data_IF_982915523374
#
_entry.id   IF_982915523374
#
_cell.length_a   1.000
_cell.length_b   1.000
_cell.length_c   1.000
_cell.angle_alpha   90.00
_cell.angle_beta   90.00
_cell.angle_gamma   90.00
#
_symmetry.space_group_name_H-M   'P 1'
#
loop_
_entity.id
_entity.type
_entity.pdbx_description
1 polymer ?
#
# COMPACT_ATOMS: atom_id res chain seq x y z
N UNK A 1 27.15 -13.54 25.73
CA UNK A 1 28.14 -12.81 27.18
C UNK A 1 27.86 -11.39 27.85
N UNK A 2 27.79 -11.18 28.92
CA UNK A 2 26.79 -9.80 29.10
C UNK A 2 28.07 -9.05 29.37
N UNK A 3 27.99 -7.76 28.68
CA UNK A 3 28.66 -6.63 29.36
C UNK A 3 27.44 -4.94 29.65
N UNK A 4 26.91 -5.51 31.03
CA UNK A 4 26.70 -4.20 31.22
C UNK A 4 27.48 -2.78 31.69
N UNK A 5 26.63 -1.78 30.80
CA UNK A 5 27.25 -0.77 31.44
C UNK A 5 25.51 0.43 31.73
N UNK A 6 25.39 1.11 32.65
CA UNK A 6 25.06 1.61 33.41
C UNK A 6 25.35 3.62 33.40
N UNK A 7 25.07 4.06 32.53
CA UNK A 7 24.82 5.89 32.98
C UNK A 7 23.61 6.09 32.53
N UNK A 8 23.01 6.87 33.72
CA UNK A 8 21.68 7.18 33.66
C UNK A 8 21.12 8.55 33.05
N UNK A 9 19.61 9.41 33.47
CA UNK A 9 19.54 10.20 33.18
C UNK A 9 18.58 10.55 31.85
N UNK A 10 16.97 10.41 32.40
CA UNK A 10 16.04 11.38 31.68
C UNK A 10 15.33 10.22 30.63
N UNK A 11 14.18 10.61 30.46
CA UNK A 11 13.03 10.16 29.19
C UNK A 11 12.86 8.61 29.07
N UNK A 12 11.88 8.13 29.60
CA UNK A 12 11.38 7.00 29.19
C UNK A 12 10.92 6.75 27.60
N UNK A 13 12.06 6.39 26.79
CA UNK A 13 11.69 5.84 25.63
C UNK A 13 11.16 5.05 25.57
N UNK A 14 9.77 4.12 25.19
CA UNK A 14 9.57 3.02 24.86
C UNK A 14 10.37 2.22 23.70
N UNK A 15 11.30 1.82 24.10
CA UNK A 15 12.34 0.84 23.23
C UNK A 15 11.28 -0.10 22.87
N UNK A 16 10.90 -0.35 21.02
CA UNK A 16 9.84 -1.48 20.68
C UNK A 16 11.01 -2.11 19.82
N UNK A 17 12.02 -3.63 20.39
CA UNK A 17 12.72 -4.24 20.13
C UNK A 17 13.01 -4.11 18.75
N UNK A 18 14.22 -3.26 18.59
CA UNK A 18 14.52 -3.62 16.84
C UNK A 18 14.82 -5.66 16.76
N UNK A 19 13.82 -5.88 16.16
CA UNK A 19 14.04 -7.11 15.49
C UNK A 19 14.58 -6.62 14.21
N UNK A 20 16.04 -6.81 14.14
CA UNK A 20 16.52 -6.02 12.86
C UNK A 20 15.75 -7.35 11.58
N UNK A 21 14.44 -7.20 11.22
CA UNK A 21 13.66 -7.79 10.22
C UNK A 21 14.73 -7.07 8.79
N UNK A 22 15.55 -6.95 8.15
CA UNK A 22 15.48 -6.14 6.77
C UNK A 22 14.54 -5.81 6.48
N UNK A 23 14.57 -4.48 6.62
CA UNK A 23 13.22 -3.65 5.99
C UNK A 23 12.79 -4.51 4.49
N UNK A 24 12.39 -5.39 4.11
CA UNK A 24 11.72 -6.22 3.07
C UNK A 24 10.61 -5.40 2.51
N UNK A 25 10.79 -4.67 1.81
CA UNK A 25 9.78 -3.94 1.26
C UNK A 25 8.41 -4.47 0.78
N UNK A 26 7.20 -4.86 1.30
CA UNK A 26 6.24 -5.74 1.56
C UNK A 26 5.83 -5.95 -0.48
N UNK A 27 6.46 -5.14 -1.32
CA UNK A 27 6.14 -5.62 -2.58
C UNK A 27 7.45 -6.69 -2.96
N UNK A 28 8.33 -7.30 -2.59
CA UNK A 28 8.94 -8.47 -2.70
C UNK A 28 7.87 -9.95 -2.24
N UNK A 29 6.98 -9.41 -1.25
CA UNK A 29 5.88 -10.75 -0.58
C UNK A 29 4.63 -10.74 -1.91
N UNK A 30 4.64 -9.35 -2.48
CA UNK A 30 3.58 -9.58 -2.90
C UNK A 30 3.60 -10.70 -3.86
N UNK A 31 2.24 -11.79 -3.87
CA UNK A 31 1.95 -12.44 -5.36
C UNK A 31 1.70 -11.96 -6.64
N UNK A 32 2.57 -11.51 -7.80
CA UNK A 32 2.27 -10.76 -8.67
C UNK A 32 1.95 -11.72 -9.57
N UNK A 33 1.77 -12.78 -9.76
CA UNK A 33 1.10 -13.95 -10.93
C UNK A 33 -0.29 -14.12 -10.48
N UNK A 34 -0.93 -13.69 -9.36
CA UNK A 34 -2.49 -13.98 -8.62
C UNK A 34 -2.69 -12.60 -8.24
N UNK A 35 -2.26 -11.57 -8.64
CA UNK A 35 -2.86 -10.08 -8.38
C UNK A 35 -3.69 -9.98 -9.50
N UNK A 36 -4.74 -9.30 -8.74
CA UNK A 36 -5.93 -8.59 -9.78
C UNK A 36 -6.75 -7.02 -9.72
N UNK A 37 -6.72 -6.30 -10.38
CA UNK A 37 -7.37 -5.17 -10.63
C UNK A 37 -8.18 -5.46 -11.53
N UNK A 38 -9.64 -5.26 -10.85
CA UNK A 38 -10.70 -4.75 -11.62
C UNK A 38 -10.85 -3.03 -11.90
N UNK A 39 -11.86 -3.28 -13.13
CA UNK A 39 -11.86 -1.69 -13.83
C UNK A 39 -11.03 -1.54 -14.52
N UNK A 40 -9.96 -1.79 -14.35
CA UNK A 40 -8.61 -1.39 -15.48
C UNK A 40 -9.06 -1.15 -16.81
N UNK A 41 -8.74 0.17 -17.33
CA UNK A 41 -8.89 0.42 -18.71
C UNK A 41 -7.97 -0.46 -20.03
N UNK A 42 -6.87 -0.95 -19.50
CA UNK A 42 -6.11 -1.72 -20.08
C UNK A 42 -5.69 -2.75 -19.07
N UNK A 43 -6.00 -4.01 -19.43
CA UNK A 43 -6.01 -5.24 -18.95
C UNK A 43 -4.03 -5.38 -18.34
N UNK A 44 -3.88 -5.42 -17.60
CA UNK A 44 -2.58 -5.56 -16.67
C UNK A 44 -2.01 -4.62 -16.07
N UNK A 45 -2.75 -3.47 -16.50
CA UNK A 45 -2.01 -2.03 -15.88
C UNK A 45 -1.92 -2.14 -14.78
N UNK A 46 -2.82 -2.26 -13.72
CA UNK A 46 -3.02 -2.40 -12.41
C UNK A 46 -1.52 -2.89 -11.58
N UNK A 47 -0.97 -3.90 -12.32
CA UNK A 47 0.23 -4.68 -12.06
C UNK A 47 1.47 -3.82 -12.16
N UNK A 48 1.19 -2.79 -13.41
CA UNK A 48 2.12 -2.39 -13.86
C UNK A 48 2.67 -0.90 -12.97
N UNK A 49 0.97 -0.09 -12.37
CA UNK A 49 1.02 0.81 -11.47
C UNK A 49 1.53 0.29 -9.67
N UNK A 50 1.49 -0.85 -9.44
CA UNK A 50 1.99 -1.17 -8.23
C UNK A 50 3.68 -1.25 -8.79
N UNK A 51 4.62 -0.62 -7.54
CA UNK A 51 5.93 -0.66 -8.17
C UNK A 51 7.01 -0.80 -6.86
N UNK A 52 8.10 -1.16 -6.84
CA UNK A 52 9.05 -1.31 -5.56
C UNK A 52 9.34 0.06 -5.49
N UNK A 53 9.59 0.75 -4.27
CA UNK A 53 9.96 2.29 -4.02
C UNK A 53 10.79 2.91 -4.53
N UNK A 54 11.63 2.05 -5.36
CA UNK A 54 12.55 2.49 -6.40
C UNK A 54 12.40 3.16 -7.11
N UNK A 55 11.43 2.35 -8.06
CA UNK A 55 10.54 3.18 -9.05
C UNK A 55 9.12 3.67 -8.97
N UNK A 56 8.94 4.43 -7.65
CA UNK A 56 8.04 4.90 -7.12
C UNK A 56 7.62 6.30 -7.75
N UNK A 57 8.62 6.97 -8.31
CA UNK A 57 8.65 8.28 -9.02
C UNK A 57 8.99 8.37 -10.56
N UNK A 58 8.80 6.71 -11.35
CA UNK A 58 8.57 6.75 -12.50
C UNK A 58 6.75 6.96 -12.80
N UNK A 59 7.05 8.10 -13.57
CA UNK A 59 5.23 8.46 -14.31
C UNK A 59 4.76 7.21 -15.20
N UNK A 60 5.96 6.54 -15.76
CA UNK A 60 5.45 5.82 -17.14
C UNK A 60 4.52 4.88 -17.31
N UNK A 61 4.43 4.12 -16.10
CA UNK A 61 3.69 3.21 -15.47
C UNK A 61 2.52 3.60 -14.42
N UNK A 62 1.33 3.49 -15.48
CA UNK A 62 0.20 3.26 -14.53
C UNK A 62 -0.80 2.59 -14.80
N UNK A 63 -2.19 2.80 -13.98
CA UNK A 63 -3.26 2.62 -14.02
C UNK A 63 -4.45 3.30 -14.10
N UNK A 64 -5.00 3.22 -15.11
CA UNK A 64 -6.56 4.09 -15.39
C UNK A 64 -7.76 3.23 -15.49
N UNK A 65 -8.67 4.45 -15.21
CA UNK A 65 -9.71 3.19 -14.57
C UNK A 65 -10.63 3.19 -15.73
N UNK A 66 -11.29 2.26 -16.27
CA UNK A 66 -12.38 2.66 -17.41
C UNK A 66 -13.45 3.05 -16.79
N UNK A 67 -13.85 4.11 -17.56
CA UNK A 67 -14.90 4.94 -17.56
C UNK A 67 -15.26 5.85 -16.53
N UNK A 68 -16.33 6.07 -15.74
CA UNK A 68 -16.68 6.43 -14.34
C UNK A 68 -16.81 5.42 -13.53
N UNK A 69 -15.72 4.21 -13.52
CA UNK A 69 -15.91 3.66 -12.27
C UNK A 69 -14.82 3.25 -11.33
N UNK A 70 -15.15 3.05 -10.37
CA UNK A 70 -14.02 2.65 -9.40
C UNK A 70 -13.12 1.53 -9.58
N UNK A 71 -11.44 1.51 -9.28
CA UNK A 71 -10.77 0.94 -9.16
C UNK A 71 -10.63 -0.56 -7.89
N UNK A 72 -10.38 -1.87 -7.60
CA UNK A 72 -10.13 -2.62 -7.28
C UNK A 72 -9.21 -3.49 -7.16
N UNK A 73 -8.35 -3.54 -5.95
CA UNK A 73 -6.71 -4.07 -6.10
C UNK A 73 -6.98 -5.26 -5.22
N UNK A 74 -7.09 -6.49 -5.61
CA UNK A 74 -6.90 -7.94 -4.63
C UNK A 74 -5.36 -8.01 -4.79
N UNK A 75 -4.62 -7.63 -3.69
CA UNK A 75 -3.31 -7.82 -3.65
C UNK A 75 -2.87 -9.14 -2.70
N UNK A 76 -2.93 -10.38 -3.34
CA UNK A 76 -2.57 -11.35 -2.05
C UNK A 76 -1.07 -11.48 -1.97
N UNK A 77 -0.62 -11.72 -0.91
CA UNK A 77 1.02 -12.21 -0.09
C UNK A 77 1.31 -13.05 0.02
N UNK A 78 2.36 -13.60 0.01
CA UNK A 78 2.84 -14.96 -0.10
C UNK A 78 3.18 -15.11 1.19
N UNK A 79 2.90 -14.42 2.24
CA UNK A 79 3.08 -14.81 3.61
C UNK A 79 2.59 -13.84 4.23
N UNK A 80 2.64 -13.73 5.83
CA UNK A 80 2.16 -12.83 6.61
C UNK A 80 3.22 -11.45 6.39
N UNK A 81 2.60 -10.48 6.35
CA UNK A 81 2.56 -8.84 6.47
C UNK A 81 2.06 -7.76 6.86
N UNK A 82 3.00 -6.85 8.08
CA UNK A 82 2.39 -5.71 8.49
C UNK A 82 2.43 -4.77 7.97
N UNK A 83 1.28 -4.65 6.98
CA UNK A 83 1.20 -3.77 6.25
C UNK A 83 1.46 -2.00 7.35
N UNK A 84 2.99 -1.57 7.13
CA UNK A 84 2.66 -0.11 7.92
C UNK A 84 2.08 1.25 7.44
N UNK A 85 2.09 1.37 5.72
CA UNK A 85 1.63 2.67 5.40
C UNK A 85 1.67 2.46 3.42
N UNK A 86 1.16 2.63 3.28
CA UNK A 86 0.28 2.82 1.80
C UNK A 86 0.86 4.47 1.25
N UNK A 87 1.71 4.11 -0.08
CA UNK A 87 1.33 5.38 -0.57
C UNK A 87 0.76 5.54 -2.10
N UNK A 88 0.18 6.18 -2.54
CA UNK A 88 -0.86 6.47 -3.59
C UNK A 88 -0.08 7.84 -4.53
N UNK A 89 0.28 7.56 -5.65
CA UNK A 89 0.39 8.55 -6.18
C UNK A 89 -0.23 8.69 -7.33
N UNK A 90 -0.78 9.96 -7.84
CA UNK A 90 -1.48 10.20 -9.49
C UNK A 90 -0.77 11.27 -9.63
N UNK A 91 -1.47 11.70 -11.19
CA UNK A 91 -0.83 13.45 -11.64
C UNK A 91 -1.65 14.22 -10.93
N UNK A 92 -1.38 15.54 -11.33
CA UNK A 92 -1.57 16.29 -11.02
C UNK A 92 -3.07 17.23 -11.36
N UNK A 93 -3.98 16.25 -11.86
CA UNK A 93 -4.93 16.33 -12.95
C UNK A 93 -6.38 15.90 -11.81
N UNK A 94 -7.36 16.55 -11.82
CA UNK A 94 -8.52 15.78 -11.27
C UNK A 94 -9.02 13.88 -11.50
N UNK A 95 -8.03 13.16 -12.25
CA UNK A 95 -7.90 12.02 -12.03
C UNK A 95 -7.20 11.30 -11.22
N UNK A 96 -7.29 11.93 -9.83
CA UNK A 96 -6.41 11.08 -8.52
C UNK A 96 -7.84 10.61 -7.98
N UNK A 97 -7.69 9.57 -6.99
CA UNK A 97 -8.76 9.47 -5.90
C UNK A 97 -8.89 9.98 -5.05
N UNK A 98 -9.87 10.60 -4.89
CA UNK A 98 -10.49 10.73 -3.06
C UNK A 98 -10.42 10.29 -1.89
N UNK A 99 -10.21 9.15 -2.33
CA UNK A 99 -11.04 8.37 -1.16
C UNK A 99 -10.29 6.75 -1.64
N UNK A 100 -9.69 6.05 -0.69
CA UNK A 100 -9.32 4.94 -0.36
C UNK A 100 -9.99 3.71 0.68
N UNK A 101 -10.51 2.57 -0.11
CA UNK A 101 -10.77 2.01 1.42
C UNK A 101 -10.31 0.31 1.58
N UNK A 102 -9.66 -0.16 2.52
CA UNK A 102 -8.85 -0.54 2.67
C UNK A 102 -9.61 -2.83 3.52
N UNK A 103 -9.39 -3.40 2.61
CA UNK A 103 -10.00 -4.75 3.42
C UNK A 103 -9.47 -6.03 3.65
N UNK A 104 -8.70 -6.49 4.53
CA UNK A 104 -7.94 -7.68 4.66
C UNK A 104 -8.81 -8.76 4.95
N UNK A 105 -7.62 -9.97 4.74
CA UNK A 105 -8.11 -11.32 4.87
C UNK A 105 -9.19 -11.30 4.02
N UNK A 106 -9.73 -10.90 2.65
CA UNK A 106 -11.01 -11.30 1.62
C UNK A 106 -10.04 -11.60 0.46
N UNK A 107 -10.56 -13.16 -0.05
CA UNK A 107 -10.15 -13.64 -0.96
C UNK A 107 -10.73 -12.98 -2.15
N UNK A 108 -10.39 -12.58 -2.94
CA UNK A 108 -10.93 -12.33 -4.40
C UNK A 108 -12.02 -11.22 -4.26
N UNK A 109 -12.05 -10.22 -3.78
CA UNK A 109 -13.00 -9.13 -3.92
C UNK A 109 -13.34 -8.59 -4.76
N UNK A 110 -14.92 -8.60 -4.89
CA UNK A 110 -15.74 -7.86 -6.30
C UNK A 110 -16.51 -6.56 -5.58
N UNK A 111 -16.82 -6.42 -6.42
CA UNK A 111 -17.31 -4.76 -5.91
C UNK A 111 -18.68 -5.11 -5.07
N UNK A 112 -19.31 -6.39 -5.43
CA UNK A 112 -20.28 -6.40 -4.62
C UNK A 112 -20.53 -6.85 -3.24
N UNK A 113 -18.78 -6.80 -2.76
CA UNK A 113 -18.55 -7.34 -1.42
C UNK A 113 -17.88 -5.97 -0.62
N UNK A 114 -18.18 -4.67 -1.45
CA UNK A 114 -17.64 -3.48 -1.06
C UNK A 114 -18.95 -2.68 0.08
N UNK A 115 -19.67 -3.55 0.40
CA UNK A 115 -20.69 -3.19 1.34
C UNK A 115 -20.21 -4.08 3.02
N UNK A 116 -19.10 -4.68 2.96
CA UNK A 116 -18.65 -4.90 4.63
C UNK A 116 -17.91 -4.47 4.47
N UNK A 117 -17.71 -4.68 6.10
CA UNK A 117 -17.16 -3.96 6.78
C UNK A 117 -15.66 -3.91 6.51
N UNK A 118 -15.22 -2.79 6.75
CA UNK A 118 -14.16 -1.75 6.08
C UNK A 118 -13.05 -1.78 7.07
N UNK A 119 -11.50 -2.50 7.06
CA UNK A 119 -11.13 -2.35 8.30
C UNK A 119 -10.32 -0.59 8.44
N UNK A 120 -10.27 -0.14 7.02
CA UNK A 120 -10.06 1.46 7.15
C UNK A 120 -10.25 2.25 5.88
N UNK A 121 -10.36 3.45 6.41
CA UNK A 121 -10.89 4.20 4.88
C UNK A 121 -9.87 5.03 4.76
N UNK A 122 -9.24 5.75 3.84
CA UNK A 122 -8.43 7.31 4.09
C UNK A 122 -9.07 8.07 3.42
N UNK A 123 -9.15 9.23 3.35
CA UNK A 123 -9.59 10.47 2.42
C UNK A 123 -8.00 10.68 1.59
N UNK A 124 -8.04 10.65 0.39
CA UNK A 124 -6.96 11.26 -0.04
C UNK A 124 -6.95 12.70 -0.31
N UNK A 125 -5.87 13.46 -0.22
CA UNK A 125 -6.38 14.85 -0.42
C UNK A 125 -5.41 15.01 -1.78
N UNK A 126 -5.40 15.88 -2.44
CA UNK A 126 -3.86 16.19 -3.08
C UNK A 126 -3.45 16.99 -2.09
N UNK A 127 -2.01 16.67 -2.19
CA UNK A 127 -0.59 17.36 -1.77
C UNK A 127 0.20 18.10 -2.55
N UNK A 128 -0.46 19.35 -2.98
CA UNK A 128 0.01 20.39 -3.46
C UNK A 128 1.40 20.39 -3.33
N UNK A 129 1.84 20.31 -2.78
CA UNK A 129 3.91 20.55 -1.83
C UNK A 129 4.55 19.99 -2.12
N UNK A 130 4.03 18.09 -2.09
CA UNK A 130 5.10 17.37 -2.18
C UNK A 130 5.86 16.52 -1.25
N UNK A 131 5.27 16.89 0.19
CA UNK A 131 6.28 16.76 1.29
C UNK A 131 5.85 15.60 1.83
#
# INVERSE_FOLDING_TARGET
MPLHCQMGGATKWEEWPEQHSLAYSPYLLIDLERLQCLNESCKGSGLLALKPQEEQTDGSKFVEKDADEQLLFNIPFTGNVKLKGIIIMGEDDDSHPSEMRLFKNIPQMSFDDTDRELDQTFSLNPDLTGN
#
